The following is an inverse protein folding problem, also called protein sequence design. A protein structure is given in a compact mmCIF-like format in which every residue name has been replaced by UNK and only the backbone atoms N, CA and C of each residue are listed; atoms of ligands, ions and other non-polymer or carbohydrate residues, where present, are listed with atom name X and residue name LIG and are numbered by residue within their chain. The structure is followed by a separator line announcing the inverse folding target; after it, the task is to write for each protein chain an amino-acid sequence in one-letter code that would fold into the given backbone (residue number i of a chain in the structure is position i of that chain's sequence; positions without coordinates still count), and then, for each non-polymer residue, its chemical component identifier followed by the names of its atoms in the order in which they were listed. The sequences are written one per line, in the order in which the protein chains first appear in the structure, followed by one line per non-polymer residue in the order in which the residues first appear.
data_IF_318879217739
#
_entry.id   IF_318879217739
#
_cell.length_a   1.000
_cell.length_b   1.000
_cell.length_c   1.000
_cell.angle_alpha   90.00
_cell.angle_beta   90.00
_cell.angle_gamma   90.00
#
_symmetry.space_group_name_H-M   'P 1'
#
loop_
_entity.id
_entity.type
_entity.pdbx_description
1 polymer ?
#
# COMPACT_ATOMS: atom_id res chain seq x y z
N UNK A 1 -9.50 70.63 -45.67
CA UNK A 1 -10.42 68.80 -45.32
C UNK A 1 -9.46 67.81 -45.31
N UNK A 2 -8.66 67.29 -43.96
CA UNK A 2 -8.14 66.77 -44.33
C UNK A 2 -8.49 65.47 -43.58
N UNK A 3 -8.79 63.89 -44.34
CA UNK A 3 -9.83 63.14 -43.74
C UNK A 3 -8.71 62.16 -42.74
N UNK A 4 -8.36 61.78 -41.78
CA UNK A 4 -7.48 60.89 -41.25
C UNK A 4 -8.30 59.45 -41.04
N UNK A 5 -7.68 58.29 -42.01
CA UNK A 5 -8.00 57.14 -41.47
C UNK A 5 -7.17 56.49 -40.56
N UNK A 6 -7.99 56.09 -39.94
CA UNK A 6 -7.60 54.86 -38.47
C UNK A 6 -7.78 53.62 -38.59
N UNK A 7 -6.69 53.03 -38.61
CA UNK A 7 -6.70 51.56 -38.93
C UNK A 7 -6.60 51.26 -37.46
N UNK A 8 -7.65 49.87 -37.24
CA UNK A 8 -7.34 49.72 -35.91
C UNK A 8 -6.93 47.72 -36.18
N UNK A 9 -5.80 47.75 -35.53
CA UNK A 9 -5.23 46.40 -35.70
C UNK A 9 -5.38 45.77 -34.24
N UNK A 10 -6.49 44.89 -34.76
CA UNK A 10 -7.04 43.59 -34.14
C UNK A 10 -6.09 42.70 -33.56
N UNK A 11 -5.38 42.42 -32.69
CA UNK A 11 -4.50 41.68 -31.93
C UNK A 11 -5.10 40.66 -31.46
N UNK A 12 -5.45 39.15 -32.64
CA UNK A 12 -5.71 38.26 -32.07
C UNK A 12 -5.22 37.10 -31.51
N UNK A 13 -4.96 36.85 -29.63
CA UNK A 13 -4.38 36.44 -28.83
C UNK A 13 -5.02 34.52 -29.07
N UNK A 14 -4.04 34.06 -29.58
CA UNK A 14 -3.85 32.93 -29.46
C UNK A 14 -3.60 32.21 -28.46
N UNK A 15 -4.90 31.92 -27.76
CA UNK A 15 -4.57 31.07 -26.65
C UNK A 15 -4.28 29.85 -27.13
N UNK A 16 -2.76 29.38 -26.45
CA UNK A 16 -2.49 27.66 -27.03
C UNK A 16 -2.57 27.00 -25.60
N UNK A 17 -3.71 26.08 -25.52
CA UNK A 17 -3.99 25.29 -24.34
C UNK A 17 -2.71 24.44 -24.78
N UNK A 18 -1.78 24.72 -23.39
CA UNK A 18 -0.61 23.34 -23.07
C UNK A 18 -1.72 22.18 -22.71
N UNK A 19 -1.51 21.37 -23.69
CA UNK A 19 -1.94 19.67 -23.17
C UNK A 19 -0.88 18.94 -22.71
N UNK A 20 -1.28 19.15 -21.13
CA UNK A 20 -0.38 18.15 -20.29
C UNK A 20 -0.67 17.52 -20.32
N UNK A 21 0.76 16.77 -20.87
CA UNK A 21 0.67 15.36 -20.84
C UNK A 21 0.75 14.79 -19.78
N UNK A 22 -0.18 13.94 -19.48
CA UNK A 22 0.13 12.80 -18.34
C UNK A 22 1.01 12.41 -17.81
N UNK A 23 1.31 12.34 -16.82
CA UNK A 23 2.79 11.85 -15.87
C UNK A 23 2.40 10.37 -16.37
N UNK A 24 3.70 9.61 -17.10
CA UNK A 24 3.86 8.29 -16.72
C UNK A 24 3.40 7.28 -15.34
N UNK A 25 2.36 6.39 -16.01
CA UNK A 25 2.13 5.65 -14.86
C UNK A 25 3.17 4.71 -14.10
N UNK A 26 2.85 4.93 -12.68
CA UNK A 26 4.08 4.45 -12.05
C UNK A 26 3.41 2.58 -11.88
N UNK A 27 4.58 1.67 -12.44
CA UNK A 27 4.13 0.60 -12.72
C UNK A 27 4.75 -0.70 -11.33
N UNK A 28 3.27 -1.44 -10.83
CA UNK A 28 3.68 -2.20 -9.91
C UNK A 28 3.44 -3.64 -10.15
N UNK A 29 4.07 -4.38 -9.43
CA UNK A 29 3.88 -6.11 -9.43
C UNK A 29 3.42 -6.22 -8.70
N UNK A 30 2.34 -6.89 -8.32
CA UNK A 30 1.90 -7.52 -7.62
C UNK A 30 2.02 -9.09 -7.29
N UNK A 31 2.43 -9.47 -5.94
CA UNK A 31 2.81 -10.97 -6.03
C UNK A 31 1.47 -11.86 -5.46
N UNK A 32 0.96 -12.82 -5.85
CA UNK A 32 -0.10 -13.59 -5.31
C UNK A 32 -0.19 -14.75 -5.86
N UNK A 33 -0.58 -15.82 -6.13
CA UNK A 33 -1.35 -17.19 -5.89
C UNK A 33 -0.90 -18.02 -5.19
N UNK A 34 -1.01 -17.56 -3.78
CA UNK A 34 -0.54 -18.46 -2.75
C UNK A 34 -1.22 -17.02 -1.72
N UNK A 35 -1.78 -17.57 -0.51
CA UNK A 35 -2.13 -16.63 0.40
C UNK A 35 -3.46 -17.35 1.55
N UNK A 36 -2.87 -17.69 3.33
CA UNK A 36 -4.07 -18.03 4.06
C UNK A 36 -5.26 -17.55 4.00
N UNK A 37 -5.65 -16.23 3.02
CA UNK A 37 -6.74 -15.32 3.04
C UNK A 37 -7.12 -15.93 1.69
N UNK A 38 -8.30 -15.42 1.01
CA UNK A 38 -8.93 -15.70 -0.10
C UNK A 38 -8.01 -14.56 -1.37
N UNK A 39 -6.83 -14.71 -1.78
CA UNK A 39 -6.43 -13.84 -2.42
C UNK A 39 -6.80 -13.95 -4.17
N UNK A 40 -7.48 -14.93 -4.46
CA UNK A 40 -8.32 -14.95 -5.59
C UNK A 40 -9.40 -13.89 -5.67
N UNK A 41 -9.80 -13.59 -4.63
CA UNK A 41 -11.10 -12.57 -4.60
C UNK A 41 -10.24 -10.94 -4.34
N UNK A 42 -9.29 -10.56 -3.13
CA UNK A 42 -8.27 -9.82 -2.51
C UNK A 42 -7.25 -9.23 -3.94
N UNK A 43 -6.23 -10.13 -4.68
CA UNK A 43 -5.68 -9.67 -5.64
C UNK A 43 -6.96 -8.43 -6.71
N UNK A 44 -7.77 -9.23 -7.30
CA UNK A 44 -8.55 -8.53 -8.63
C UNK A 44 -8.71 -7.09 -7.86
N UNK A 45 -9.33 -6.74 -6.45
CA UNK A 45 -9.65 -5.58 -5.73
C UNK A 45 -8.18 -4.89 -5.68
N UNK A 46 -7.30 -5.16 -5.20
CA UNK A 46 -5.86 -4.50 -4.82
C UNK A 46 -5.48 -4.15 -6.37
N UNK A 47 -5.39 -4.73 -7.10
CA UNK A 47 -5.18 -4.19 -8.62
C UNK A 47 -6.13 -3.14 -8.96
N UNK A 48 -7.94 -3.63 -8.81
CA UNK A 48 -8.56 -2.48 -9.45
C UNK A 48 -8.47 -0.93 -8.46
N UNK A 49 -8.35 -1.29 -6.96
CA UNK A 49 -7.86 -0.50 -6.40
C UNK A 49 -6.79 0.44 -6.50
N UNK A 50 -5.65 0.36 -6.83
CA UNK A 50 -4.04 0.90 -7.23
C UNK A 50 -4.59 1.78 -8.82
N UNK A 51 -5.41 1.09 -9.76
CA UNK A 51 -5.40 1.57 -10.92
C UNK A 51 -6.37 2.46 -10.97
N UNK A 52 -7.66 2.68 -9.93
CA UNK A 52 -8.36 3.54 -9.98
C UNK A 52 -7.94 4.97 -9.85
N UNK A 53 -6.89 4.92 -9.50
CA UNK A 53 -6.42 6.35 -8.68
C UNK A 53 -5.59 6.81 -10.17
N UNK A 54 -5.44 6.16 -11.29
CA UNK A 54 -4.69 6.79 -12.70
C UNK A 54 -3.78 6.86 -12.66
N UNK A 55 -2.73 6.94 -11.13
CA UNK A 55 -1.25 6.80 -11.04
C UNK A 55 -0.65 5.53 -11.27
N UNK A 56 -1.24 4.65 -11.31
CA UNK A 56 -0.37 3.20 -11.50
C UNK A 56 -0.81 2.27 -12.91
N UNK A 57 -0.06 1.69 -12.87
CA UNK A 57 0.14 0.27 -14.30
C UNK A 57 -0.24 -1.02 -13.11
N UNK A 58 -0.62 -2.26 -13.29
CA UNK A 58 -0.40 -2.80 -11.84
C UNK A 58 -0.52 -4.07 -13.17
N UNK A 59 0.88 -5.14 -12.93
CA UNK A 59 0.83 -6.38 -13.52
C UNK A 59 0.88 -7.61 -12.20
N UNK A 60 0.37 -8.68 -11.95
CA UNK A 60 0.36 -9.47 -10.97
C UNK A 60 1.03 -10.96 -11.37
N UNK A 61 1.51 -11.51 -10.84
CA UNK A 61 2.36 -12.45 -11.15
C UNK A 61 1.71 -13.64 -9.93
N UNK A 62 1.41 -14.78 -10.40
CA UNK A 62 0.53 -15.87 -9.29
C UNK A 62 2.29 -17.19 -9.02
N UNK A 63 2.98 -16.81 -10.17
CA UNK A 63 4.48 -17.76 -9.62
C UNK A 63 5.66 -17.24 -8.88
N UNK A 64 5.12 -16.86 -7.88
CA UNK A 64 6.48 -16.20 -7.13
C UNK A 64 7.20 -16.83 -6.79
N UNK A 65 6.76 -18.42 -6.28
CA UNK A 65 8.29 -19.18 -6.48
C UNK A 65 8.95 -19.38 -7.34
N UNK A 66 8.76 -19.01 -8.24
CA UNK A 66 10.04 -18.88 -9.70
C UNK A 66 10.66 -18.16 -10.15
N UNK A 67 10.38 -16.74 -9.60
CA UNK A 67 10.05 -15.62 -10.09
C UNK A 67 11.85 -15.14 -10.58
N UNK A 68 12.55 -14.83 -11.48
CA UNK A 68 13.60 -14.01 -11.95
C UNK A 68 14.21 -13.57 -11.40
N UNK A 69 15.70 -13.04 -11.27
CA UNK A 69 16.37 -11.88 -11.20
C UNK A 69 15.97 -10.67 -11.92
N UNK A 70 15.69 -10.94 -13.44
CA UNK A 70 15.39 -10.05 -14.36
C UNK A 70 13.73 -9.53 -13.81
N UNK A 71 12.91 -10.09 -13.16
CA UNK A 71 11.61 -9.69 -12.53
C UNK A 71 10.94 -8.39 -12.46
N UNK A 72 11.43 -7.94 -11.67
CA UNK A 72 11.81 -6.54 -10.83
C UNK A 72 11.75 -5.35 -12.04
N UNK A 73 12.88 -5.32 -12.60
CA UNK A 73 13.51 -4.27 -13.31
C UNK A 73 12.07 -3.36 -14.01
N UNK A 74 11.01 -3.60 -14.57
CA UNK A 74 10.32 -2.58 -15.06
C UNK A 74 9.42 -2.36 -14.05
N UNK A 75 9.31 -2.35 -12.61
CA UNK A 75 8.49 -1.95 -11.52
C UNK A 75 8.95 -0.97 -10.56
N UNK A 76 8.34 0.33 -10.48
CA UNK A 76 8.19 1.43 -9.42
C UNK A 76 8.21 0.51 -8.28
N UNK A 77 7.34 -0.26 -7.86
CA UNK A 77 7.26 -0.85 -6.49
C UNK A 77 6.47 -2.51 -6.66
N UNK A 78 7.56 -3.56 -5.75
CA UNK A 78 6.45 -4.66 -5.32
C UNK A 78 5.75 -4.75 -4.48
N UNK A 79 4.50 -5.44 -4.45
CA UNK A 79 3.55 -5.12 -3.28
C UNK A 79 3.31 -7.11 -3.42
N UNK A 80 3.57 -7.24 -1.86
CA UNK A 80 3.18 -9.10 -1.52
C UNK A 80 1.96 -8.72 -1.02
N UNK A 81 0.73 -9.42 -1.79
CA UNK A 81 -0.36 -10.20 -1.34
C UNK A 81 0.01 -11.91 -1.68
N UNK A 82 1.19 -11.99 -1.13
CA UNK A 82 1.57 -13.28 -1.59
C UNK A 82 1.78 -14.00 -0.03
N UNK A 83 1.76 -14.77 0.24
CA UNK A 83 2.19 -16.05 1.75
C UNK A 83 2.13 -17.61 2.00
N UNK A 84 3.21 -18.31 1.89
CA UNK A 84 3.23 -19.20 1.61
C UNK A 84 2.84 -20.17 3.42
N UNK A 85 2.15 -19.48 4.12
CA UNK A 85 1.92 -19.73 5.60
C UNK A 85 1.29 -21.10 5.83
N UNK A 86 2.39 -22.22 6.31
CA UNK A 86 2.57 -23.60 6.82
C UNK A 86 2.44 -24.56 5.56
N UNK A 87 3.09 -23.69 4.25
CA UNK A 87 3.70 -24.66 3.05
C UNK A 87 4.93 -25.33 3.43
N UNK A 88 5.03 -26.60 3.24
CA UNK A 88 6.30 -27.30 3.51
C UNK A 88 6.50 -27.95 2.07
N UNK A 89 7.63 -27.89 1.72
CA UNK A 89 9.24 -26.98 2.20
C UNK A 89 8.30 -25.13 2.11
N UNK A 90 9.07 -24.70 2.94
CA UNK A 90 8.24 -23.06 2.29
C UNK A 90 9.44 -22.63 1.20
N UNK A 91 8.42 -21.12 0.27
CA UNK A 91 8.67 -20.85 -0.35
C UNK A 91 10.04 -20.38 -0.20
N UNK A 92 11.35 -20.68 -1.19
CA UNK A 92 12.52 -19.47 -1.68
C UNK A 92 12.65 -19.92 -2.68
N UNK A 93 13.35 -17.97 -3.08
CA UNK A 93 13.94 -17.75 -3.82
C UNK A 93 15.95 -18.33 -3.96
N UNK A 94 16.09 -17.96 -5.39
CA UNK A 94 17.69 -18.71 -5.56
C UNK A 94 18.23 -16.75 -5.40
N UNK A 95 19.22 -17.41 -4.58
CA UNK A 95 19.98 -16.19 -4.27
C UNK A 95 20.67 -15.05 -5.07
N UNK A 96 20.62 -15.70 -6.51
CA UNK A 96 20.37 -14.33 -7.53
C UNK A 96 19.15 -13.66 -7.39
N UNK A 97 18.01 -14.25 -7.46
CA UNK A 97 16.79 -14.03 -7.46
C UNK A 97 16.54 -12.34 -5.84
N UNK A 98 17.02 -12.51 -4.89
CA UNK A 98 17.33 -12.37 -3.78
C UNK A 98 18.22 -11.17 -3.79
N UNK A 99 19.22 -11.42 -4.38
CA UNK A 99 20.36 -10.35 -4.27
C UNK A 99 19.80 -9.40 -5.75
N UNK A 100 18.86 -9.46 -6.23
CA UNK A 100 18.34 -8.63 -7.61
C UNK A 100 16.96 -8.04 -7.04
N UNK A 101 16.32 -8.24 -6.07
CA UNK A 101 15.56 -7.79 -5.44
C UNK A 101 16.27 -7.25 -4.75
N UNK A 102 16.91 -7.34 -3.41
CA UNK A 102 17.74 -6.06 -3.35
C UNK A 102 18.36 -4.44 -3.75
N UNK A 103 18.94 -5.50 -5.09
CA UNK A 103 19.51 -4.24 -5.69
C UNK A 103 18.39 -3.24 -6.39
N UNK A 104 17.32 -3.87 -6.82
CA UNK A 104 16.39 -3.15 -6.83
C UNK A 104 15.79 -1.92 -5.87
N UNK A 105 15.72 -2.57 -4.53
CA UNK A 105 15.23 -1.64 -3.97
C UNK A 105 16.33 -0.95 -3.30
N UNK A 106 18.02 -1.14 -3.20
CA UNK A 106 18.62 0.00 -3.41
C UNK A 106 18.72 0.50 -4.46
N UNK A 107 18.51 0.17 -5.73
CA UNK A 107 18.19 1.67 -6.99
C UNK A 107 17.36 3.00 -6.77
N UNK A 108 16.58 2.58 -5.74
CA UNK A 108 15.56 3.60 -4.78
C UNK A 108 14.18 3.03 -5.36
N UNK A 109 13.89 1.83 -5.40
CA UNK A 109 12.77 1.56 -5.90
C UNK A 109 11.90 1.15 -4.18
N UNK A 110 10.69 0.62 -4.01
CA UNK A 110 9.76 0.40 -2.73
C UNK A 110 9.59 -1.20 -3.01
N UNK A 111 8.90 -1.57 -1.99
CA UNK A 111 8.42 -2.72 -1.64
C UNK A 111 7.35 -2.48 -0.73
N UNK A 112 5.61 -2.74 -0.50
CA UNK A 112 4.72 -2.87 0.12
C UNK A 112 4.35 -4.43 0.63
N UNK A 113 4.33 -4.52 1.95
CA UNK A 113 3.58 -5.54 2.51
C UNK A 113 2.41 -5.53 2.77
N UNK A 114 1.49 -5.95 2.36
CA UNK A 114 0.03 -6.09 2.57
C UNK A 114 -0.51 -7.25 3.37
N UNK A 115 -0.92 -6.96 4.42
CA UNK A 115 -1.88 -7.86 5.65
C UNK A 115 -0.85 -9.07 5.85
N UNK A 116 -1.11 -10.55 5.35
CA UNK A 116 -0.34 -11.39 5.50
C UNK A 116 0.63 -11.89 4.44
N UNK A 117 0.32 -10.80 2.90
CA UNK A 117 1.64 -10.71 2.59
C UNK A 117 2.75 -10.55 2.92
N UNK A 118 3.05 -9.91 4.44
CA UNK A 118 4.69 -10.18 4.60
C UNK A 118 5.03 -11.66 5.40
N UNK A 119 3.87 -12.46 5.66
CA UNK A 119 4.45 -13.85 6.34
C UNK A 119 4.87 -14.57 5.53
N UNK A 120 5.76 -14.62 4.67
CA UNK A 120 6.67 -15.10 3.50
C UNK A 120 8.14 -14.99 3.75
N UNK A 121 9.00 -16.05 3.63
CA UNK A 121 10.16 -15.78 3.93
C UNK A 121 10.55 -15.68 4.75
N UNK A 122 10.57 -16.51 5.91
CA UNK A 122 11.11 -16.33 7.53
C UNK A 122 12.15 -15.89 7.61
N UNK A 123 13.04 -16.93 6.53
CA UNK A 123 14.39 -17.19 6.98
C UNK A 123 15.68 -15.85 5.79
N UNK A 124 14.44 -15.16 5.76
CA UNK A 124 15.32 -14.15 5.00
C UNK A 124 15.30 -12.43 5.19
N UNK A 125 16.02 -12.37 6.80
CA UNK A 125 15.80 -10.86 7.27
C UNK A 125 15.67 -9.70 6.31
N UNK A 126 16.28 -9.64 5.59
CA UNK A 126 16.19 -8.41 4.81
C UNK A 126 14.76 -8.30 4.17
N UNK A 127 14.22 -9.03 3.71
CA UNK A 127 12.44 -9.37 3.15
C UNK A 127 11.61 -9.33 4.25
N UNK A 128 12.10 -9.32 5.80
CA UNK A 128 11.15 -8.97 6.76
C UNK A 128 11.32 -7.75 7.15
N UNK A 129 12.83 -7.19 7.11
CA UNK A 129 13.13 -5.39 7.33
C UNK A 129 12.37 -4.57 6.55
N UNK A 130 11.76 -4.69 4.88
CA UNK A 130 11.25 -4.13 3.97
C UNK A 130 9.76 -3.94 4.37
N UNK A 131 9.31 -5.65 5.05
CA UNK A 131 8.16 -5.99 5.20
C UNK A 131 7.53 -5.23 6.35
N UNK A 132 8.35 -4.63 7.32
CA UNK A 132 8.18 -3.47 8.65
C UNK A 132 7.35 -4.37 9.31
N UNK A 133 7.23 -5.39 9.28
CA UNK A 133 6.83 -6.33 10.56
C UNK A 133 6.39 -7.84 9.80
N UNK A 134 6.21 -8.47 10.97
CA UNK A 134 5.52 -10.39 10.10
C UNK A 134 4.83 -10.45 11.34
N UNK A 135 3.69 -11.90 11.06
CA UNK A 135 3.03 -12.86 11.63
C UNK A 135 4.31 -13.81 12.33
N UNK A 136 4.40 -13.97 13.49
CA UNK A 136 5.06 -14.81 13.95
C UNK A 136 4.60 -15.40 15.48
N UNK A 137 5.52 -16.56 16.61
CA UNK A 137 4.70 -16.98 17.72
C UNK A 137 4.67 -16.15 18.53
N UNK A 138 3.34 -15.69 19.26
CA UNK A 138 3.14 -14.96 19.61
C UNK A 138 1.70 -14.06 19.50
N UNK A 139 2.00 -13.46 17.89
CA UNK A 139 1.05 -12.50 17.20
C UNK A 139 -0.16 -13.37 17.06
N UNK A 140 -1.07 -12.82 16.91
CA UNK A 140 -2.62 -13.10 17.57
C UNK A 140 -3.80 -12.38 16.53
N UNK A 141 -5.19 -12.09 16.81
CA UNK A 141 -6.21 -11.60 16.29
C UNK A 141 -7.26 -11.96 17.18
N UNK A 142 -8.21 -11.13 17.26
CA UNK A 142 -9.59 -11.34 18.04
C UNK A 142 -10.61 -11.55 16.68
N UNK A 143 -11.81 -11.67 16.71
CA UNK A 143 -12.79 -11.87 15.49
C UNK A 143 -12.57 -10.68 14.97
N UNK A 144 -13.05 -10.35 13.72
CA UNK A 144 -13.09 -9.33 12.68
C UNK A 144 -14.70 -8.64 13.25
N UNK A 145 -14.05 -7.23 13.51
CA UNK A 145 -15.04 -6.48 14.06
C UNK A 145 -14.61 -4.93 13.55
N UNK A 146 -16.12 -3.81 13.71
CA UNK A 146 -15.09 -2.69 13.64
C UNK A 146 -14.79 -2.14 14.74
N UNK A 147 -13.44 -0.81 14.21
CA UNK A 147 -12.37 -0.54 14.91
C UNK A 147 -12.26 0.99 14.19
N UNK A 148 -12.09 1.81 15.16
CA UNK A 148 -11.42 3.30 14.96
C UNK A 148 -9.98 3.11 15.15
N UNK A 149 -9.51 4.01 13.43
CA UNK A 149 -7.53 3.52 13.32
C UNK A 149 -7.34 4.98 13.57
N UNK A 150 -6.22 5.11 14.39
CA UNK A 150 -5.37 6.75 14.89
C UNK A 150 -4.23 7.07 13.98
N UNK A 151 -3.76 7.57 13.50
CA UNK A 151 -2.72 8.08 13.30
C UNK A 151 -1.70 8.83 14.10
N UNK A 152 -0.59 7.88 14.66
CA UNK A 152 0.26 8.21 15.75
C UNK A 152 1.21 9.72 15.35
N UNK A 153 1.56 9.84 13.71
CA UNK A 153 2.37 10.54 13.42
C UNK A 153 2.17 11.27 11.87
N UNK A 154 1.95 12.52 11.64
CA UNK A 154 1.46 13.07 10.61
C UNK A 154 2.99 13.56 9.53
N UNK A 155 4.01 13.05 10.23
CA UNK A 155 4.93 14.05 9.31
C UNK A 155 5.18 12.79 8.38
N UNK A 156 4.71 11.38 7.88
CA UNK A 156 4.92 10.60 6.82
C UNK A 156 3.87 11.33 5.39
N UNK A 157 4.00 11.42 4.43
CA UNK A 157 3.43 11.54 3.43
C UNK A 157 2.36 10.53 3.30
N UNK A 158 2.33 9.63 3.35
CA UNK A 158 1.04 8.72 3.41
C UNK A 158 -0.08 9.33 4.31
N UNK A 159 0.15 9.60 5.61
CA UNK A 159 -0.59 9.91 6.64
C UNK A 159 -1.06 11.57 6.78
N UNK A 160 -0.17 11.93 5.89
CA UNK A 160 -0.34 13.36 6.17
C UNK A 160 -1.99 14.34 5.24
N UNK A 161 -2.56 14.77 6.07
CA UNK A 161 -3.82 15.34 5.83
C UNK A 161 -4.92 14.47 6.29
N UNK A 162 -4.63 12.99 6.41
CA UNK A 162 -5.67 12.37 6.90
C UNK A 162 -6.36 12.56 8.41
N UNK A 163 -7.71 12.31 8.57
CA UNK A 163 -8.29 12.17 9.72
C UNK A 163 -8.47 10.35 10.36
N UNK A 164 -8.56 9.92 11.65
CA UNK A 164 -9.12 9.02 11.86
C UNK A 164 -10.35 8.47 11.58
N UNK A 165 -10.27 7.35 11.49
CA UNK A 165 -10.95 6.36 10.40
C UNK A 165 -12.08 4.94 10.97
N UNK A 166 -12.96 4.96 10.91
CA UNK A 166 -14.13 3.56 11.05
C UNK A 166 -13.32 2.52 10.09
N UNK A 167 -13.13 1.01 10.79
CA UNK A 167 -13.45 0.04 9.75
C UNK A 167 -13.17 -1.37 10.25
N UNK A 168 -14.01 -1.88 9.27
CA UNK A 168 -14.21 -3.87 9.68
C UNK A 168 -12.78 -4.56 10.09
N UNK A 169 -12.36 -4.62 9.96
CA UNK A 169 -11.01 -6.07 9.96
C UNK A 169 -10.58 -6.78 10.79
N UNK A 170 -9.73 -7.89 10.61
CA UNK A 170 -9.21 -8.36 11.83
C UNK A 170 -8.07 -7.48 11.80
N UNK A 171 -7.71 -7.25 13.46
CA UNK A 171 -6.94 -6.75 14.11
C UNK A 171 -5.58 -7.76 14.57
N UNK A 172 -4.53 -7.30 13.96
CA UNK A 172 -3.39 -8.31 14.33
C UNK A 172 -2.84 -7.45 15.87
N UNK A 173 -2.08 -8.49 16.52
CA UNK A 173 -1.76 -8.16 17.84
C UNK A 173 -0.76 -8.64 18.13
N UNK A 174 0.47 -7.86 19.11
CA UNK A 174 1.56 -8.57 18.95
C UNK A 174 2.63 -8.84 17.79
N UNK A 175 2.46 -7.76 16.63
CA UNK A 175 3.27 -8.49 15.40
C UNK A 175 4.73 -7.98 15.70
N UNK A 176 5.66 -8.64 14.99
CA UNK A 176 7.10 -8.86 15.04
C UNK A 176 7.60 -7.36 14.28
N UNK A 177 7.76 -6.72 14.68
CA UNK A 177 7.85 -5.25 14.16
C UNK A 177 9.68 -5.33 13.67
N UNK A 178 9.67 -5.28 12.49
CA UNK A 178 11.38 -4.93 12.41
C UNK A 178 11.89 -3.79 12.72
N UNK A 179 13.13 -4.32 12.61
CA UNK A 179 14.58 -2.86 13.57
C UNK A 179 14.43 -1.65 12.68
N UNK A 180 13.89 -0.80 13.12
CA UNK A 180 13.94 0.52 12.09
C UNK A 180 12.58 0.98 11.79
N UNK A 181 12.14 0.05 11.67
CA UNK A 181 10.57 0.32 10.92
C UNK A 181 9.24 1.43 11.99
N UNK A 182 8.78 2.38 11.44
CA UNK A 182 8.63 3.56 12.62
C UNK A 182 6.31 3.13 12.36
N UNK A 183 6.15 3.48 13.21
CA UNK A 183 4.52 3.29 13.15
C UNK A 183 4.15 4.39 12.86
N UNK A 184 3.03 4.48 12.03
CA UNK A 184 2.09 5.94 11.61
C UNK A 184 0.99 5.34 11.91
N UNK A 185 0.32 4.67 12.61
CA UNK A 185 -1.25 4.31 12.67
C UNK A 185 -1.34 2.94 13.72
N UNK A 186 -2.61 3.34 14.55
CA UNK A 186 -2.41 2.12 15.31
C UNK A 186 -3.97 2.15 15.87
N UNK A 187 -4.50 1.01 16.03
CA UNK A 187 -6.44 -0.06 16.62
C UNK A 187 -5.57 -0.05 17.82
N UNK A 188 -6.94 -0.19 18.51
CA UNK A 188 -7.02 -0.59 19.54
C UNK A 188 -8.34 -1.28 19.71
N UNK A 189 -7.87 -2.89 19.44
CA UNK A 189 -8.17 -3.97 19.33
C UNK A 189 -9.51 -4.46 20.55
N UNK A 190 -11.27 -4.74 20.47
CA UNK A 190 -11.95 -5.04 21.39
C UNK A 190 -11.58 -5.87 21.77
N UNK A 191 -12.09 -5.75 23.31
CA UNK A 191 -11.26 -6.98 23.89
C UNK A 191 -12.45 -8.12 24.38
N UNK A 192 -13.67 -7.57 24.19
CA UNK A 192 -15.05 -8.19 23.64
C UNK A 192 -14.89 -9.05 22.89
N UNK A 193 -14.20 -8.96 21.46
CA UNK A 193 -14.04 -9.47 20.56
C UNK A 193 -12.47 -10.16 20.38
N UNK A 194 -11.94 -10.19 21.81
CA UNK A 194 -11.01 -11.01 21.94
C UNK A 194 -9.44 -9.94 21.45
N UNK A 195 -9.69 -8.70 21.33
CA UNK A 195 -8.61 -8.13 21.15
C UNK A 195 -7.81 -7.83 22.37
N UNK A 196 -6.55 -6.74 22.23
CA UNK A 196 -5.55 -6.84 23.34
C UNK A 196 -6.29 -5.72 24.39
N UNK A 197 -7.05 -4.96 23.83
CA UNK A 197 -7.27 -3.69 24.25
C UNK A 197 -6.57 -2.20 24.80
N UNK A 198 -4.96 -3.25 23.95
CA UNK A 198 -4.15 -1.89 23.61
C UNK A 198 -3.63 -1.27 22.27
N UNK A 199 -3.23 0.06 22.18
CA UNK A 199 -2.48 -0.17 20.85
C UNK A 199 -1.56 -0.99 20.08
N UNK A 200 -2.22 -1.06 19.18
CA UNK A 200 -1.26 -2.37 18.06
C UNK A 200 -1.21 -1.43 16.80
N UNK A 201 0.24 -1.07 16.19
CA UNK A 201 0.19 -0.74 15.00
C UNK A 201 0.30 -1.56 13.59
N UNK A 202 -0.40 -0.61 12.83
CA UNK A 202 -1.31 -1.59 11.49
C UNK A 202 -0.64 -0.86 10.39
N UNK A 203 0.36 0.60 10.44
CA UNK A 203 0.68 1.01 9.19
C UNK A 203 2.25 1.17 9.53
N UNK A 204 3.16 0.70 8.52
CA UNK A 204 4.91 1.02 9.16
C UNK A 204 5.12 1.26 7.73
N UNK A 205 6.44 2.62 7.73
CA UNK A 205 7.16 2.73 7.07
C UNK A 205 9.57 2.42 7.32
N UNK A 206 10.36 1.54 6.59
CA UNK A 206 11.30 1.96 6.76
C UNK A 206 12.19 2.92 5.34
N UNK A 207 13.19 3.28 5.73
CA UNK A 207 13.57 3.41 4.52
C UNK A 207 15.56 3.06 5.17
N UNK A 208 15.97 2.10 3.97
CA UNK A 208 16.76 1.71 4.63
C UNK A 208 17.85 1.21 2.97
N UNK A 209 18.57 1.33 3.27
CA UNK A 209 19.88 0.73 1.74
C UNK A 209 19.74 1.30 0.34
N UNK A 210 18.69 2.28 0.55
CA UNK A 210 18.59 3.11 -0.69
C UNK A 210 17.26 3.14 -0.62
N UNK A 211 16.41 2.19 -0.08
CA UNK A 211 15.00 1.52 -0.89
C UNK A 211 14.08 2.03 0.63
N UNK A 212 12.79 1.76 -0.25
CA UNK A 212 11.64 2.26 0.84
C UNK A 212 10.18 0.91 1.07
N UNK A 213 10.77 0.36 2.25
CA UNK A 213 9.24 -0.63 2.55
C UNK A 213 8.18 -0.01 3.70
N UNK A 214 7.18 -0.67 3.21
CA UNK A 214 5.68 -0.43 3.73
C UNK A 214 5.21 -1.62 4.51
N UNK A 215 4.73 -1.70 5.74
CA UNK A 215 4.12 -2.50 5.94
C UNK A 215 2.15 -2.32 6.27
N UNK A 216 1.55 -2.70 6.07
CA UNK A 216 0.15 -2.02 5.48
C UNK A 216 -0.75 -3.65 6.56
N UNK A 217 -1.16 -3.91 7.59
CA UNK A 217 -1.71 -5.03 8.29
C UNK A 217 -3.50 -5.15 8.29
N UNK A 218 -3.82 -3.77 7.31
CA UNK A 218 -5.02 -4.06 6.81
C UNK A 218 -5.59 -5.00 5.90
N UNK A 219 -6.45 -5.38 5.46
CA UNK A 219 -6.75 -5.82 4.04
C UNK A 219 -7.34 -7.65 4.07
N UNK A 220 -7.68 -7.85 5.42
CA UNK A 220 -7.81 -9.46 5.42
C UNK A 220 -8.73 -9.81 3.95
N UNK A 221 -10.44 -9.31 4.18
CA UNK A 221 -11.15 -9.57 3.12
C UNK A 221 -11.40 -8.92 1.91
N UNK A 222 -12.57 -8.63 1.31
CA UNK A 222 -12.88 -7.54 0.10
C UNK A 222 -13.55 -6.96 1.19
N UNK A 223 -14.41 -7.04 2.11
CA UNK A 223 -15.21 -6.48 2.48
C UNK A 223 -14.65 -5.53 3.70
N UNK A 224 -13.64 -5.49 3.78
CA UNK A 224 -12.25 -4.92 4.40
C UNK A 224 -12.41 -3.51 3.16
N UNK A 225 -11.76 -3.92 2.33
CA UNK A 225 -11.43 -3.40 0.80
C UNK A 225 -11.94 -2.82 0.51
N UNK A 226 -13.44 -2.88 0.79
CA UNK A 226 -14.83 -1.82 0.01
C UNK A 226 -14.26 -0.35 1.13
N UNK A 227 -13.66 -0.10 2.00
CA UNK A 227 -13.38 0.80 2.55
C UNK A 227 -12.64 1.78 2.18
N UNK A 228 -13.59 3.26 1.80
CA UNK A 228 -12.09 4.15 1.04
C UNK A 228 -11.12 4.83 1.84
N UNK A 229 -10.95 4.76 3.59
CA UNK A 229 -9.89 5.26 3.86
C UNK A 229 -9.21 3.82 3.71
N UNK A 230 -9.22 2.84 3.74
CA UNK A 230 -8.03 1.95 3.54
C UNK A 230 -7.65 1.80 1.77
N UNK A 231 -8.79 2.03 0.88
CA UNK A 231 -8.14 2.00 -0.85
C UNK A 231 -7.50 3.52 -0.68
N UNK A 232 -7.43 4.42 -0.06
CA UNK A 232 -6.58 5.64 -0.14
C UNK A 232 -5.34 5.71 0.82
N UNK A 233 -5.09 4.60 1.35
CA UNK A 233 -4.14 4.29 2.29
C UNK A 233 -3.35 3.51 1.26
N UNK A 234 -4.13 2.41 0.89
CA UNK A 234 -3.04 1.18 0.27
C UNK A 234 -2.48 2.14 -1.18
N UNK A 235 -3.49 3.06 -1.67
CA UNK A 235 -2.45 3.67 -3.33
C UNK A 235 -1.35 4.92 -2.53
N UNK A 236 -1.87 5.69 -1.34
CA UNK A 236 -0.75 6.33 -0.93
C UNK A 236 0.74 5.96 -0.32
N UNK A 237 0.77 4.28 0.23
CA UNK A 237 1.19 3.84 0.29
C UNK A 237 2.06 3.18 -0.94
N UNK A 238 1.68 2.98 -1.90
CA UNK A 238 2.52 2.47 -2.69
C UNK A 238 2.86 3.91 -3.89
N UNK A 239 2.40 4.67 -3.73
CA UNK A 239 3.01 6.33 -4.26
C UNK A 239 4.34 6.16 -3.39
N UNK A 240 4.11 6.15 -2.25
CA UNK A 240 5.04 6.69 -1.72
C UNK A 240 6.14 5.70 -1.57
N UNK A 241 6.05 4.35 -1.55
CA UNK A 241 6.89 3.60 -1.63
C UNK A 241 8.02 3.97 -2.85
N UNK A 242 7.14 4.33 -4.13
CA UNK A 242 7.57 4.31 -5.32
C UNK A 242 8.64 5.78 -5.48
N UNK A 243 8.09 6.51 -5.12
CA UNK A 243 8.44 8.47 -5.12
C UNK A 243 9.10 8.46 -3.97
N UNK A 244 8.92 8.31 -3.04
CA UNK A 244 8.83 8.54 -1.68
C UNK A 244 8.28 10.15 -1.08
N UNK A 245 7.01 10.54 -1.81
CA UNK A 245 6.43 11.64 -2.26
C UNK A 245 4.47 11.15 -2.18
N UNK A 246 3.79 11.84 -1.69
CA UNK A 246 2.76 11.36 -1.98
C UNK A 246 1.64 12.59 -2.47
N UNK A 247 0.75 12.84 -3.47
CA UNK A 247 0.12 13.68 -4.23
C UNK A 247 -1.61 12.99 -4.40
N UNK A 248 -1.49 11.62 -4.32
CA UNK A 248 -3.31 11.26 -3.98
C UNK A 248 -3.31 12.06 -2.80
N UNK A 249 -4.85 12.48 -3.22
CA UNK A 249 -5.78 12.88 -1.94
C UNK A 249 -6.54 12.26 -1.16
N UNK A 250 -6.88 12.42 0.02
CA UNK A 250 -7.95 11.45 0.91
C UNK A 250 -9.47 11.26 0.08
N UNK A 251 -9.60 10.55 -0.02
CA UNK A 251 -11.07 10.46 -0.11
C UNK A 251 -12.04 10.71 0.10
N UNK A 252 -13.07 11.85 -0.61
CA UNK A 252 -14.17 12.53 -0.68
C UNK A 252 -15.25 11.57 0.27
N UNK A 253 -15.79 10.66 0.48
CA UNK A 253 -16.64 9.82 1.27
C UNK A 253 -15.79 8.95 2.74
N UNK A 254 -14.78 9.77 3.21
CA UNK A 254 -14.19 9.09 4.74
C UNK A 254 -15.02 8.44 5.48
N UNK A 255 -14.54 7.51 6.22
CA UNK A 255 -15.16 6.94 6.85
C UNK A 255 -15.24 6.88 8.57
N UNK A 256 -16.03 8.36 9.04
CA UNK A 256 -15.60 9.22 9.80
C UNK A 256 -16.03 8.64 11.29
N UNK A 257 -17.23 7.57 11.08
CA UNK A 257 -17.96 6.80 12.31
C UNK A 257 -17.82 5.74 12.09
N UNK A 258 -18.43 5.11 12.54
CA UNK A 258 -18.77 3.43 12.47
C UNK A 258 -19.86 3.18 11.42
N UNK A 259 -20.59 4.15 11.78
CA UNK A 259 -22.20 3.98 10.75
C UNK A 259 -21.33 4.35 9.16
N UNK A 260 -21.00 5.12 8.79
CA UNK A 260 -19.62 5.23 7.69
C UNK A 260 -19.27 3.66 7.13
N UNK A 261 -18.48 3.22 8.07
CA UNK A 261 -17.95 2.25 7.56
C UNK A 261 -18.93 0.94 7.45
N UNK A 262 -19.91 0.90 8.32
CA UNK A 262 -20.56 -0.34 8.34
C UNK A 262 -21.47 0.06 6.74
N UNK A 263 -21.97 1.10 6.12
CA UNK A 263 -22.47 1.08 4.71
C UNK A 263 -21.75 1.11 4.08
N UNK A 264 -20.36 0.95 3.91
CA UNK A 264 -19.36 -0.25 2.78
C UNK A 264 -18.95 -1.15 2.94
N UNK A 265 -19.86 -1.65 4.35
CA UNK A 265 -19.83 -3.39 3.92
C UNK A 265 -20.70 -3.66 2.85
N UNK A 266 -21.70 -3.21 2.85
CA UNK A 266 -23.09 -3.73 1.94
C UNK A 266 -22.88 -3.56 0.53
#
# INVERSE_FOLDING_TARGET
MNTLIRYAIGALAATAALATASEPKLRVLVLSGSNNHNWKETTPVIKTTLEASGRFAVDVTEDVPNLKPGAFAPYAVILSNYNDFGSKPPVAWSEETKKAFLAHLAAGHGFLALHAGSSVFYDWPEFQTYSCGTWKDGTGHGAIHFNEVFFDCSEVPITAGLKQFWIRDEFWQKIHVAPGAKPHASVTPDPKAGGSGKPEPILFTIETGGGRGCGFFLGHDTTTMKNTAWQTILQRATEWCATGKVTIPPAKDWPATEEDAQRMTK
#
